data_IF_891323454241
#
_entry.id   IF_891323454241
#
_cell.length_a   1.000
_cell.length_b   1.000
_cell.length_c   1.000
_cell.angle_alpha   90.00
_cell.angle_beta   90.00
_cell.angle_gamma   90.00
#
_symmetry.space_group_name_H-M   'P 1'
#
loop_
_entity.id
_entity.type
_entity.pdbx_description
1 polymer ?
#
# COMPACT_ATOMS: atom_id res chain seq x y z
N UNK A 1 3.03 2.49 4.81
CA UNK A 1 1.27 2.85 4.53
C UNK A 1 1.23 4.11 5.06
N UNK A 2 1.16 5.04 4.80
CA UNK A 2 0.28 5.96 6.31
C UNK A 2 -0.78 5.07 6.90
N UNK A 3 -1.17 5.08 8.63
CA UNK A 3 -1.75 4.54 8.84
C UNK A 3 -3.23 5.37 8.99
N UNK A 4 -2.63 6.73 9.39
CA UNK A 4 -4.06 7.63 9.68
C UNK A 4 -4.54 8.25 8.40
N UNK A 5 -4.00 8.84 7.30
CA UNK A 5 -4.24 9.35 6.15
C UNK A 5 -4.34 8.86 5.27
N UNK A 6 -4.34 7.43 5.25
CA UNK A 6 -4.16 6.88 3.70
C UNK A 6 -5.50 5.25 4.21
N UNK A 7 -5.26 4.80 5.19
CA UNK A 7 -5.77 3.49 5.79
C UNK A 7 -6.78 3.87 6.43
N UNK A 8 -7.02 4.95 7.12
CA UNK A 8 -8.24 5.13 8.04
C UNK A 8 -8.76 6.20 7.16
N UNK A 9 -8.50 7.18 7.18
CA UNK A 9 -9.20 8.29 6.31
C UNK A 9 -9.17 8.40 4.64
N UNK A 10 -8.44 7.71 4.18
CA UNK A 10 -8.53 7.68 2.89
C UNK A 10 -9.63 6.76 2.03
N UNK A 11 -9.80 6.82 0.88
CA UNK A 11 -10.25 6.16 -0.21
C UNK A 11 -9.49 5.12 -0.62
N UNK A 12 -10.66 4.06 -0.84
CA UNK A 12 -9.82 2.56 -1.64
C UNK A 12 -9.10 3.29 -2.81
N UNK A 13 -9.16 4.13 -3.77
CA UNK A 13 -8.60 4.96 -4.55
C UNK A 13 -7.14 5.62 -4.29
N UNK A 14 -7.03 6.06 -3.25
CA UNK A 14 -6.17 6.87 -2.51
C UNK A 14 -4.95 5.74 -2.18
N UNK A 15 -5.47 4.77 -1.25
CA UNK A 15 -4.92 3.72 -1.17
C UNK A 15 -4.29 3.48 -1.87
N UNK A 16 -4.63 2.72 -3.21
CA UNK A 16 -4.16 2.18 -4.48
C UNK A 16 -3.06 2.80 -4.99
N UNK A 17 -3.23 3.88 -5.29
CA UNK A 17 -2.52 5.10 -5.50
C UNK A 17 -1.00 5.34 -5.02
N UNK A 18 -1.31 5.36 -3.34
CA UNK A 18 -0.33 5.45 -2.11
C UNK A 18 0.69 4.02 -2.42
N UNK A 19 0.39 3.12 -2.76
CA UNK A 19 0.33 1.29 -2.78
C UNK A 19 1.87 1.77 -3.64
N UNK A 20 0.70 2.16 -4.92
CA UNK A 20 1.72 2.10 -6.41
C UNK A 20 2.94 3.03 -6.10
N UNK A 21 2.53 4.25 -5.65
CA UNK A 21 3.52 5.21 -5.48
C UNK A 21 4.85 4.60 -4.71
N UNK A 22 4.80 3.62 -3.95
CA UNK A 22 5.59 3.61 -2.88
C UNK A 22 6.26 2.41 -3.62
N UNK A 23 5.75 1.19 -4.11
CA UNK A 23 6.43 0.39 -5.13
C UNK A 23 7.29 1.06 -5.99
N UNK A 24 6.61 1.82 -6.64
CA UNK A 24 7.44 2.18 -8.02
C UNK A 24 8.43 3.14 -7.28
N UNK A 25 8.96 3.74 -6.38
CA UNK A 25 9.75 4.23 -5.97
C UNK A 25 10.80 3.52 -4.90
N UNK A 26 10.28 2.61 -4.25
CA UNK A 26 11.50 1.87 -3.50
C UNK A 26 10.91 0.58 -3.76
N UNK A 27 10.67 -0.27 -4.67
CA UNK A 27 11.00 -1.77 -4.79
C UNK A 27 12.22 -1.74 -5.49
N UNK A 28 12.75 -1.20 -6.62
CA UNK A 28 13.12 -1.28 -7.27
C UNK A 28 14.21 -2.33 -7.39
N UNK A 29 14.60 -3.02 -7.59
CA UNK A 29 16.20 -4.06 -7.31
C UNK A 29 16.08 -4.97 -6.37
N UNK A 30 15.15 -4.64 -5.77
CA UNK A 30 14.36 -6.41 -5.29
C UNK A 30 14.00 -5.61 -3.33
N UNK A 31 13.73 -6.44 -2.10
CA UNK A 31 14.52 -6.22 -1.15
C UNK A 31 13.42 -5.05 -0.20
N UNK A 32 12.37 -4.77 -1.35
CA UNK A 32 11.34 -4.15 -0.24
C UNK A 32 10.22 -4.50 0.21
N UNK A 33 10.33 -4.44 1.41
CA UNK A 33 9.01 -5.04 2.16
C UNK A 33 7.96 -4.04 2.55
N UNK A 34 6.68 -4.35 1.82
CA UNK A 34 5.20 -3.33 1.81
C UNK A 34 4.48 -2.98 2.87
N UNK A 35 4.56 -2.71 4.37
CA UNK A 35 3.76 -2.76 5.17
C UNK A 35 3.42 -1.13 5.81
N UNK A 36 2.05 -1.12 6.99
CA UNK A 36 1.64 0.07 7.59
C UNK A 36 3.04 0.54 8.40
N UNK A 37 3.26 2.06 8.18
CA UNK A 37 4.27 2.96 8.60
C UNK A 37 4.17 2.22 11.07
N UNK A 38 2.88 1.97 10.86
CA UNK A 38 2.39 1.85 12.39
C UNK A 38 1.68 0.54 12.35
N UNK A 39 0.87 0.33 13.70
CA UNK A 39 -0.06 -0.45 13.66
C UNK A 39 -1.60 -0.31 13.30
N UNK A 40 -1.96 -1.30 12.76
CA UNK A 40 -3.84 -0.96 12.07
C UNK A 40 -4.89 -0.75 13.23
N UNK A 41 -5.15 0.10 13.28
CA UNK A 41 -5.98 0.71 14.36
C UNK A 41 -7.61 0.25 13.71
N UNK A 42 -8.13 -0.50 14.65
CA UNK A 42 -9.79 -0.89 14.68
C UNK A 42 -10.64 -0.07 13.55
N UNK A 43 -10.74 0.86 14.04
CA UNK A 43 -11.64 1.75 13.04
C UNK A 43 -10.93 1.79 11.57
N UNK A 44 -10.23 1.14 11.10
CA UNK A 44 -9.37 1.34 9.64
C UNK A 44 -10.79 0.53 8.81
N UNK A 45 -11.08 0.84 7.83
CA UNK A 45 -12.25 0.25 6.75
C UNK A 45 -11.45 -1.10 6.27
N UNK A 46 -11.89 -2.10 6.28
CA UNK A 46 -11.80 -3.49 5.96
C UNK A 46 -11.28 -3.29 4.30
N UNK A 47 -11.88 -2.60 3.36
CA UNK A 47 -12.24 -2.13 1.95
C UNK A 47 -10.85 -1.38 1.93
N UNK A 48 -10.04 -0.25 2.68
CA UNK A 48 -8.46 -0.39 2.52
C UNK A 48 -7.68 -0.87 2.46
N UNK A 49 -7.79 -1.54 3.58
CA UNK A 49 -6.67 -2.57 4.09
C UNK A 49 -6.77 -3.71 3.01
N UNK A 50 -7.85 -4.52 2.24
CA UNK A 50 -7.65 -5.20 0.92
C UNK A 50 -7.24 -4.25 -0.21
N UNK A 51 -7.91 -3.49 -0.50
CA UNK A 51 -7.11 -2.60 -1.21
C UNK A 51 -5.60 -2.14 -1.58
N UNK A 52 -5.04 -2.47 -0.04
CA UNK A 52 -3.56 -2.08 -0.22
C UNK A 52 -2.85 -3.30 -0.27
N UNK A 53 -3.20 -4.66 0.08
CA UNK A 53 -3.34 -6.07 -0.03
C UNK A 53 -3.46 -6.20 -1.88
N UNK A 54 -4.52 -5.94 -2.24
CA UNK A 54 -4.84 -6.05 -3.96
C UNK A 54 -3.71 -5.13 -4.28
N UNK A 55 -3.03 -4.20 -4.29
CA UNK A 55 -2.47 -3.22 -5.32
C UNK A 55 -0.77 -4.11 -4.66
N UNK A 56 -0.89 -4.22 -3.87
CA UNK A 56 0.39 -4.97 -3.20
C UNK A 56 0.86 -6.45 -4.40
N UNK A 57 -0.35 -7.09 -4.50
CA UNK A 57 0.21 -8.19 -5.43
C UNK A 57 0.23 -7.68 -6.56
N UNK A 58 -0.58 -6.60 -6.96
CA UNK A 58 -0.70 -6.22 -8.69
C UNK A 58 0.37 -5.45 -8.90
N UNK A 59 0.97 -4.61 -8.38
CA UNK A 59 2.44 -3.74 -8.79
C UNK A 59 3.68 -4.19 -7.67
N UNK A 60 3.55 -5.54 -6.76
CA UNK A 60 4.69 -5.68 -6.20
C UNK A 60 5.41 -6.87 -6.82
N UNK A 61 5.34 -7.31 -7.50
CA UNK A 61 5.64 -8.42 -8.37
C UNK A 61 7.13 -8.04 -9.26
N UNK A 62 8.23 -9.00 -8.38
CA UNK A 62 9.09 -8.63 -9.82
C UNK A 62 9.71 -9.25 -11.17
N UNK A 63 10.01 -8.26 -11.90
CA UNK A 63 10.91 -7.36 -11.63
C UNK A 63 9.56 -6.46 -11.63
N UNK A 64 10.07 -5.77 -11.36
CA UNK A 64 8.50 -4.24 -10.62
C UNK A 64 8.92 -3.35 -12.28
N UNK A 65 7.56 -3.74 -12.90
CA UNK A 65 6.89 -3.11 -13.82
C UNK A 65 6.60 -1.01 -13.68
N UNK A 66 7.60 -0.43 -14.32
CA UNK A 66 7.04 1.06 -14.25
C UNK A 66 6.28 1.53 -15.16
#
# INVERSE_FOLDING_TARGET
IDQHKILREGTVEEVKKEVHRKIKGLASGGGYILAPAHNIEEDTPVENLIAMYDSAKGYGRYPIRC
#
